data_IF_780485613189
#
_entry.id   IF_780485613189
#
_cell.length_a   1.000
_cell.length_b   1.000
_cell.length_c   1.000
_cell.angle_alpha   90.00
_cell.angle_beta   90.00
_cell.angle_gamma   90.00
#
_symmetry.space_group_name_H-M   'P 1'
#
loop_
_entity.id
_entity.type
_entity.pdbx_description
1 polymer ?
#
# COMPACT_ATOMS: atom_id res chain seq x y z
N UNK A 1 -15.93 -4.83 -20.49
CA UNK A 1 -15.30 -4.38 -21.92
C UNK A 1 -14.12 -4.92 -22.94
N UNK A 2 -13.55 -6.06 -22.22
CA UNK A 2 -12.70 -7.00 -23.15
C UNK A 2 -13.57 -7.83 -24.19
N UNK A 3 -14.77 -8.44 -23.59
CA UNK A 3 -15.32 -9.17 -24.72
C UNK A 3 -16.71 -8.49 -25.97
N UNK A 4 -16.50 -6.80 -25.49
CA UNK A 4 -17.41 -6.32 -26.47
C UNK A 4 -15.65 -5.31 -27.09
N UNK A 5 -14.56 -5.67 -26.88
CA UNK A 5 -13.91 -5.22 -28.07
C UNK A 5 -12.94 -4.19 -27.88
N UNK A 6 -13.60 -3.29 -26.38
CA UNK A 6 -13.46 -1.84 -25.64
C UNK A 6 -11.62 -1.87 -25.52
N UNK A 7 -11.05 -2.94 -25.27
CA UNK A 7 -9.84 -3.15 -25.12
C UNK A 7 -8.44 -3.46 -25.74
N UNK A 8 -9.19 -3.20 -27.06
CA UNK A 8 -8.61 -3.69 -28.33
C UNK A 8 -7.60 -2.75 -28.87
N UNK A 9 -6.15 -3.28 -28.89
CA UNK A 9 -5.06 -2.34 -29.55
C UNK A 9 -4.82 -2.53 -31.04
N UNK A 10 -6.16 -3.45 -31.68
CA UNK A 10 -6.14 -2.97 -33.25
C UNK A 10 -7.02 -1.97 -33.86
N UNK A 11 -6.09 -1.26 -34.69
CA UNK A 11 -7.15 -0.34 -35.22
C UNK A 11 -8.25 -0.71 -36.06
N UNK A 12 -9.36 0.03 -36.27
CA UNK A 12 -10.93 -0.23 -36.62
C UNK A 12 -11.51 0.86 -37.31
N UNK A 13 -11.98 0.84 -38.16
CA UNK A 13 -12.51 1.98 -39.00
C UNK A 13 -13.84 1.86 -38.24
N UNK A 14 -14.88 3.51 -37.69
CA UNK A 14 -15.74 3.83 -37.08
C UNK A 14 -16.13 5.00 -37.86
N UNK A 15 -17.76 4.49 -38.61
CA UNK A 15 -17.78 6.34 -39.33
C UNK A 15 -16.89 6.51 -40.39
N UNK A 16 -16.03 6.24 -41.22
CA UNK A 16 -14.88 6.38 -42.10
C UNK A 16 -13.59 6.92 -41.07
N UNK A 17 -13.75 6.80 -39.90
CA UNK A 17 -12.78 7.43 -39.10
C UNK A 17 -11.90 6.41 -38.54
N UNK A 18 -10.30 5.74 -38.65
CA UNK A 18 -9.84 5.00 -37.88
C UNK A 18 -9.62 5.37 -36.41
N UNK A 19 -9.86 4.64 -35.73
CA UNK A 19 -9.33 4.64 -34.13
C UNK A 19 -9.00 3.33 -33.62
N UNK A 20 -8.50 3.58 -32.04
CA UNK A 20 -7.92 2.08 -31.78
C UNK A 20 -9.23 2.40 -30.64
N UNK A 21 -9.76 1.18 -30.15
CA UNK A 21 -10.83 1.19 -29.24
C UNK A 21 -10.34 1.65 -27.91
N UNK A 22 -9.12 1.32 -27.35
CA UNK A 22 -8.73 1.17 -26.05
C UNK A 22 -8.15 2.78 -25.65
N UNK A 23 -7.71 3.13 -26.71
CA UNK A 23 -7.20 4.94 -27.28
C UNK A 23 -8.62 5.79 -26.70
N UNK A 24 -9.85 5.62 -27.49
CA UNK A 24 -10.96 6.18 -27.55
C UNK A 24 -12.12 5.95 -26.25
N UNK A 25 -11.73 4.61 -25.49
CA UNK A 25 -11.95 4.39 -24.15
C UNK A 25 -11.55 5.44 -23.06
N UNK A 26 -10.11 5.53 -22.96
CA UNK A 26 -8.87 6.31 -22.43
C UNK A 26 -9.57 7.74 -21.92
N UNK A 27 -9.56 8.00 -23.54
CA UNK A 27 -9.99 9.77 -23.85
C UNK A 27 -11.74 10.08 -23.21
N UNK A 28 -12.55 9.05 -23.66
CA UNK A 28 -13.46 9.04 -22.73
C UNK A 28 -13.95 8.72 -21.53
N UNK A 29 -12.73 8.48 -20.62
CA UNK A 29 -12.82 8.54 -19.46
C UNK A 29 -12.44 9.68 -19.14
N UNK A 30 -11.34 9.82 -19.44
CA UNK A 30 -10.40 11.15 -18.90
C UNK A 30 -11.33 12.52 -19.11
N UNK A 31 -12.20 12.47 -19.64
CA UNK A 31 -13.78 13.93 -20.11
C UNK A 31 -14.82 13.51 -19.33
N UNK A 32 -15.32 12.38 -18.85
CA UNK A 32 -16.11 11.98 -17.80
C UNK A 32 -15.82 11.52 -16.22
N UNK A 33 -14.67 11.33 -16.03
CA UNK A 33 -14.15 11.04 -14.57
C UNK A 33 -13.29 12.67 -14.24
N UNK A 34 -14.00 12.51 -13.06
CA UNK A 34 -13.55 13.94 -11.96
C UNK A 34 -12.34 13.68 -12.07
N UNK A 35 -11.66 15.16 -12.85
CA UNK A 35 -10.61 15.58 -12.67
C UNK A 35 -9.85 15.11 -11.38
N UNK A 36 -8.69 14.44 -11.31
CA UNK A 36 -8.00 14.36 -10.63
C UNK A 36 -7.10 15.46 -9.70
N UNK A 37 -7.80 15.76 -8.56
CA UNK A 37 -7.57 16.92 -8.19
C UNK A 37 -6.30 17.38 -8.01
N UNK A 38 -5.64 18.22 -8.62
CA UNK A 38 -4.04 18.78 -9.31
C UNK A 38 -3.46 18.85 -7.93
N UNK A 39 -2.16 18.02 -7.85
CA UNK A 39 -1.37 18.67 -7.23
C UNK A 39 -1.25 19.99 -6.58
N UNK A 40 -1.36 19.76 -5.48
CA UNK A 40 -1.67 21.48 -4.61
C UNK A 40 -3.24 22.11 -4.56
N UNK A 41 -4.06 20.93 -4.50
CA UNK A 41 -5.16 21.12 -3.83
C UNK A 41 -5.56 20.49 -2.43
N UNK A 42 -5.69 20.85 -1.45
CA UNK A 42 -6.04 20.70 -0.27
C UNK A 42 -6.91 19.19 -0.20
N UNK A 43 -6.03 18.28 0.37
CA UNK A 43 -6.50 16.55 -0.04
C UNK A 43 -6.84 16.40 0.95
N UNK A 44 -8.09 16.31 2.03
CA UNK A 44 -8.66 15.82 3.20
C UNK A 44 -8.76 14.45 3.23
N UNK A 45 -8.69 14.19 4.61
CA UNK A 45 -8.74 12.44 4.50
C UNK A 45 -7.44 11.91 4.75
N UNK A 46 -7.69 10.59 5.28
CA UNK A 46 -6.73 9.61 5.86
C UNK A 46 -6.93 8.27 5.35
N UNK A 47 -6.50 7.39 5.38
CA UNK A 47 -5.89 6.08 4.74
C UNK A 47 -5.26 5.37 5.74
N UNK A 48 -6.05 4.39 6.11
CA UNK A 48 -5.86 3.32 7.07
C UNK A 48 -5.63 1.73 6.14
N UNK A 49 -4.21 1.05 6.40
CA UNK A 49 -4.25 -0.41 5.78
C UNK A 49 -3.45 -1.27 7.11
N UNK A 50 -4.42 -2.50 7.32
CA UNK A 50 -3.89 -3.13 8.47
C UNK A 50 -3.94 -4.69 8.07
N UNK A 51 -3.14 -5.37 8.88
CA UNK A 51 -4.02 -6.98 8.81
C UNK A 51 -3.83 -7.19 10.06
N UNK A 52 -5.19 -8.17 10.30
CA UNK A 52 -5.66 -8.75 11.71
C UNK A 52 -5.27 -9.64 11.55
N UNK A 53 -4.62 -10.63 13.21
CA UNK A 53 -3.80 -11.87 12.64
C UNK A 53 -4.73 -12.28 13.68
N UNK A 54 -5.17 -13.69 14.14
CA UNK A 54 -5.71 -14.53 15.37
C UNK A 54 -5.24 -15.72 15.06
N UNK A 55 -4.54 -16.50 16.10
CA UNK A 55 -3.92 -17.41 16.52
C UNK A 55 -3.39 -17.68 18.02
N UNK A 56 -3.20 -18.71 18.38
CA UNK A 56 -2.18 -19.10 19.74
C UNK A 56 -0.96 -19.07 20.08
N UNK A 57 -0.39 -18.56 20.61
CA UNK A 57 1.11 -18.27 21.34
C UNK A 57 1.02 -19.09 23.07
N UNK A 58 1.92 -20.06 23.94
CA UNK A 58 2.21 -20.52 24.31
C UNK A 58 0.36 -21.01 25.20
N UNK A 59 -0.15 -21.70 24.12
CA UNK A 59 -1.43 -22.22 24.41
C UNK A 59 -2.17 -21.38 24.66
N UNK A 60 -2.28 -19.84 24.28
CA UNK A 60 -3.07 -18.33 24.51
C UNK A 60 -3.62 -18.24 23.46
N UNK A 61 -5.25 -18.08 23.43
CA UNK A 61 -5.38 -17.19 21.85
C UNK A 61 -5.10 -15.85 22.26
N UNK A 62 -4.48 -15.25 21.28
CA UNK A 62 -4.44 -13.97 21.01
C UNK A 62 -4.84 -13.07 19.61
N UNK A 63 -5.19 -11.92 19.53
CA UNK A 63 -4.96 -11.60 18.14
C UNK A 63 -4.78 -10.30 18.19
N UNK A 64 -4.04 -9.99 17.44
CA UNK A 64 -3.31 -8.82 16.65
C UNK A 64 -3.44 -7.86 15.84
N UNK A 65 -3.78 -6.86 15.65
CA UNK A 65 -4.05 -5.38 14.53
C UNK A 65 -2.92 -4.66 14.25
N UNK A 66 -2.24 -5.41 12.94
CA UNK A 66 -1.20 -4.78 12.92
C UNK A 66 -1.42 -3.30 11.81
N UNK A 67 -1.04 -2.01 12.02
CA UNK A 67 -2.27 -1.07 10.55
C UNK A 67 -1.10 0.17 10.81
N UNK A 68 -0.90 1.06 9.44
CA UNK A 68 -0.34 2.42 9.19
C UNK A 68 -1.70 2.81 8.67
N UNK A 69 -1.60 4.50 9.26
CA UNK A 69 -2.79 5.66 8.91
C UNK A 69 -1.33 6.85 8.11
N UNK A 70 -2.21 6.90 7.32
CA UNK A 70 -0.99 8.26 6.88
C UNK A 70 -2.28 9.27 5.82
N UNK A 71 -1.94 10.41 6.80
CA UNK A 71 -2.94 11.44 6.08
C UNK A 71 -2.05 12.18 4.28
N UNK A 72 -3.35 12.71 3.98
CA UNK A 72 -3.06 12.91 2.54
C UNK A 72 -2.55 13.82 2.05
N UNK A 73 -2.59 15.29 2.68
CA UNK A 73 -2.08 16.44 2.93
C UNK A 73 -0.46 15.92 3.33
N UNK A 74 -0.33 15.25 4.37
CA UNK A 74 0.90 15.25 5.00
C UNK A 74 2.03 14.47 3.79
N UNK A 75 1.14 13.47 3.06
CA UNK A 75 2.13 12.58 2.00
C UNK A 75 2.38 13.20 0.43
N UNK A 76 1.39 14.29 0.56
CA UNK A 76 1.46 15.25 -0.42
C UNK A 76 2.54 16.17 -0.54
N UNK A 77 2.64 16.98 0.81
CA UNK A 77 3.77 17.70 1.02
C UNK A 77 5.34 16.99 1.34
N UNK A 78 5.39 16.24 1.88
CA UNK A 78 6.08 15.61 1.74
C UNK A 78 6.79 14.44 0.68
N UNK A 79 6.12 14.29 0.00
CA UNK A 79 6.29 12.92 -0.32
C UNK A 79 6.19 13.26 -2.50
N UNK A 80 5.36 13.90 -2.42
CA UNK A 80 4.48 14.62 -3.93
C UNK A 80 3.26 14.12 -4.26
N UNK A 81 2.73 13.04 -3.38
CA UNK A 81 1.88 12.13 -3.93
C UNK A 81 0.41 11.72 -2.50
N UNK A 82 -0.28 10.97 -3.27
CA UNK A 82 -1.32 11.01 -1.63
C UNK A 82 -1.36 10.00 -0.92
N UNK A 83 -2.19 9.70 0.02
CA UNK A 83 -1.40 8.60 0.92
C UNK A 83 -1.47 7.49 0.36
N UNK A 84 -2.35 7.15 -0.16
CA UNK A 84 -2.81 5.17 -0.76
C UNK A 84 -1.82 5.01 -1.97
N UNK A 85 -1.10 6.22 -2.87
CA UNK A 85 0.33 6.12 -3.34
C UNK A 85 1.47 5.28 -2.32
N UNK A 86 1.63 6.76 -1.63
CA UNK A 86 2.95 6.64 -0.76
C UNK A 86 2.70 5.42 -0.05
N UNK A 87 1.40 4.94 0.92
CA UNK A 87 1.65 3.64 1.03
C UNK A 87 2.22 2.20 0.57
N UNK A 88 1.48 2.34 -0.70
CA UNK A 88 2.14 1.31 -1.17
C UNK A 88 3.52 1.18 -2.14
N UNK A 89 3.79 2.52 -2.31
CA UNK A 89 5.35 2.78 -2.99
C UNK A 89 6.26 2.58 -1.68
N UNK A 90 5.81 2.59 -0.42
CA UNK A 90 7.60 2.56 0.78
C UNK A 90 7.90 1.13 0.94
N UNK A 91 7.11 -0.06 0.71
CA UNK A 91 7.73 -1.31 1.14
C UNK A 91 8.22 -1.51 0.23
N UNK A 92 8.03 -1.47 -1.33
CA UNK A 92 9.10 -1.98 -2.52
C UNK A 92 10.45 -0.96 -2.49
N UNK A 93 10.14 0.02 -2.23
CA UNK A 93 11.38 0.65 -2.03
C UNK A 93 12.43 0.94 -1.16
N UNK A 94 11.97 0.53 0.41
CA UNK A 94 12.67 0.38 1.48
C UNK A 94 12.95 -1.49 0.95
N UNK A 95 12.39 -2.39 0.77
CA UNK A 95 12.78 -3.67 -0.03
C UNK A 95 14.35 -3.39 -1.30
N UNK A 96 13.94 -2.53 -2.33
CA UNK A 96 15.07 -2.20 -3.10
C UNK A 96 16.46 -1.34 -2.63
N UNK A 97 15.66 -0.58 -1.20
CA UNK A 97 16.77 -0.06 -0.19
C UNK A 97 18.21 -1.20 0.21
N UNK A 98 17.06 -2.11 1.41
CA UNK A 98 17.72 -2.98 1.77
C UNK A 98 18.81 -4.19 0.69
N UNK A 99 18.05 -4.27 -0.44
CA UNK A 99 18.98 -4.79 -1.23
C UNK A 99 20.06 -4.23 -1.82
N UNK A 100 20.38 -2.86 -1.99
CA UNK A 100 21.06 -2.10 -2.56
C UNK A 100 22.05 -2.00 -1.29
N UNK A 101 21.78 -2.26 0.23
CA UNK A 101 22.53 -1.88 1.94
C UNK A 101 23.03 -3.44 1.72
N UNK A 102 22.90 -4.69 0.72
CA UNK A 102 23.58 -5.76 0.84
C UNK A 102 22.81 -6.75 2.52
N UNK A 103 20.97 -6.16 2.75
CA UNK A 103 20.74 -6.52 4.29
C UNK A 103 19.58 -7.63 3.83
N UNK A 104 18.84 -7.80 2.51
CA UNK A 104 18.49 -8.96 2.46
C UNK A 104 19.29 -10.26 2.19
N UNK A 105 18.30 -10.94 2.90
CA UNK A 105 19.64 -12.38 3.46
C UNK A 105 18.81 -13.00 2.27
N UNK A 106 19.29 -14.50 1.92
CA UNK A 106 18.87 -15.79 1.01
C UNK A 106 19.17 -14.92 -0.15
N UNK A 107 18.95 -16.51 -1.23
CA UNK A 107 18.90 -16.64 -2.77
C UNK A 107 18.36 -15.39 -3.83
N UNK A 108 18.96 -14.91 -4.70
CA UNK A 108 18.31 -14.38 -5.74
C UNK A 108 17.30 -14.98 -6.34
N UNK A 109 16.46 -14.01 -6.66
CA UNK A 109 14.75 -14.71 -7.57
C UNK A 109 13.97 -14.32 -6.90
N UNK A 110 12.79 -14.42 -7.53
CA UNK A 110 11.30 -14.20 -7.34
C UNK A 110 10.61 -14.97 -6.13
N UNK A 111 10.51 -14.01 -5.14
CA UNK A 111 10.03 -14.07 -3.87
C UNK A 111 8.96 -13.54 -3.07
N UNK A 112 8.11 -14.23 -2.13
CA UNK A 112 7.72 -13.66 -1.61
C UNK A 112 7.56 -12.97 -0.12
N UNK A 113 6.87 -12.11 0.07
CA UNK A 113 7.44 -11.02 1.61
C UNK A 113 7.46 -12.45 2.61
N UNK A 114 6.53 -13.09 2.78
CA UNK A 114 6.51 -14.10 3.90
C UNK A 114 8.35 -14.68 4.28
N UNK A 115 9.02 -14.68 3.16
CA UNK A 115 10.26 -15.11 2.94
C UNK A 115 11.17 -14.50 3.87
N UNK A 116 10.87 -13.41 3.93
CA UNK A 116 11.98 -12.21 4.22
C UNK A 116 12.10 -11.95 6.11
N UNK A 117 13.06 -11.67 6.91
CA UNK A 117 12.71 -11.41 7.83
C UNK A 117 12.72 -9.94 8.12
N UNK A 118 11.42 -9.94 8.56
CA UNK A 118 10.55 -8.25 8.81
C UNK A 118 11.30 -7.57 9.33
N UNK A 119 12.09 -7.92 10.12
CA UNK A 119 12.64 -6.57 11.05
C UNK A 119 13.13 -5.36 10.25
N UNK A 120 14.22 -5.69 9.85
CA UNK A 120 15.21 -4.85 8.52
C UNK A 120 13.71 -3.68 8.13
N UNK A 121 12.90 -4.20 7.23
CA UNK A 121 11.45 -3.80 6.97
C UNK A 121 10.79 -2.71 7.83
N UNK A 122 10.76 -3.58 8.64
CA UNK A 122 9.73 -1.99 9.61
C UNK A 122 10.64 -1.44 10.53
N UNK A 123 12.52 -1.47 10.60
CA UNK A 123 13.19 -0.45 10.95
C UNK A 123 13.11 0.54 10.07
N UNK A 124 13.40 0.62 8.77
CA UNK A 124 12.65 1.69 7.95
C UNK A 124 11.32 1.75 8.02
N UNK A 125 10.43 1.34 7.72
CA UNK A 125 8.81 2.03 7.81
C UNK A 125 8.69 2.97 8.94
N UNK A 126 9.68 2.91 10.29
CA UNK A 126 9.80 4.19 11.22
C UNK A 126 10.84 4.47 11.03
N UNK A 127 11.92 4.87 10.67
CA UNK A 127 13.11 5.88 10.19
C UNK A 127 12.28 6.80 9.10
N UNK A 128 11.32 5.87 8.02
CA UNK A 128 10.26 7.04 7.03
C UNK A 128 9.50 7.23 7.72
N UNK A 129 8.46 7.24 8.55
CA UNK A 129 7.61 7.70 9.58
C UNK A 129 6.42 6.91 9.04
N UNK A 130 6.63 6.06 8.44
CA UNK A 130 5.24 5.20 8.25
C UNK A 130 4.67 4.23 9.18
N UNK A 131 4.56 4.73 10.52
CA UNK A 131 4.12 4.07 11.39
C UNK A 131 3.46 3.12 11.32
N UNK A 132 3.29 1.52 11.69
CA UNK A 132 2.65 0.93 12.47
C UNK A 132 2.45 0.88 13.56
N UNK A 133 0.89 0.89 13.78
CA UNK A 133 0.51 0.79 15.14
C UNK A 133 0.25 -0.42 15.39
N UNK A 134 0.11 -1.00 16.68
CA UNK A 134 0.12 -2.27 16.70
C UNK A 134 -1.31 -2.41 18.06
N UNK A 135 -2.47 -3.50 17.65
CA UNK A 135 -3.29 -3.28 19.03
C UNK A 135 -3.23 -4.97 19.29
N UNK A 136 -3.35 -5.33 20.00
CA UNK A 136 -2.92 -6.64 20.87
C UNK A 136 -4.57 -6.96 21.39
N UNK A 137 -5.47 -7.53 20.74
CA UNK A 137 -6.90 -7.70 21.40
C UNK A 137 -6.76 -8.84 22.32
N UNK A 138 -7.77 -8.70 23.73
CA UNK A 138 -7.65 -10.06 24.54
C UNK A 138 -8.97 -10.77 24.17
N UNK A 139 -9.15 -11.99 24.06
CA UNK A 139 -9.87 -13.37 23.38
C UNK A 139 -11.16 -12.61 23.93
N UNK A 140 -11.84 -12.03 24.57
CA UNK A 140 -13.18 -11.39 24.80
C UNK A 140 -13.08 -9.90 25.02
N UNK A 141 -13.89 -9.65 23.52
CA UNK A 141 -14.28 -8.19 23.64
C UNK A 141 -14.44 -6.95 24.75
N UNK A 142 -12.88 -7.34 25.44
CA UNK A 142 -13.07 -5.87 26.28
C UNK A 142 -11.38 -5.02 25.91
N UNK A 143 -11.57 -3.52 25.82
CA UNK A 143 -10.58 -2.56 25.59
C UNK A 143 -9.62 -3.02 24.80
N UNK A 144 -9.39 -2.62 23.89
CA UNK A 144 -8.37 -2.68 22.88
C UNK A 144 -7.39 -1.50 23.67
N UNK A 145 -6.23 -1.63 24.08
CA UNK A 145 -5.10 -0.75 24.63
C UNK A 145 -4.19 -0.93 23.42
N UNK A 146 -3.87 0.58 23.29
CA UNK A 146 -2.80 1.18 22.30
C UNK A 146 -1.69 0.89 22.95
N UNK A 147 -0.82 -0.39 22.53
CA UNK A 147 0.39 0.00 22.84
C UNK A 147 1.36 0.52 21.62
N UNK A 148 2.19 1.57 22.37
CA UNK A 148 3.45 1.79 21.50
C UNK A 148 4.21 0.06 21.40
N UNK A 149 4.10 -0.89 20.58
CA UNK A 149 4.44 -1.88 20.72
C UNK A 149 5.42 -2.49 19.87
N UNK A 150 5.54 -1.42 18.75
CA UNK A 150 6.89 -1.75 17.73
C UNK A 150 8.06 -1.46 18.39
N UNK A 151 8.88 -1.23 19.75
CA UNK A 151 9.71 -1.21 20.45
C UNK A 151 9.86 -2.09 20.92
N UNK A 152 9.27 -3.44 21.20
CA UNK A 152 9.14 -4.44 21.66
C UNK A 152 9.23 -5.70 20.85
N UNK A 153 9.10 -5.37 19.54
CA UNK A 153 9.39 -6.61 18.30
C UNK A 153 10.48 -6.33 18.42
N UNK A 154 11.10 -5.22 18.32
CA UNK A 154 12.77 -4.91 17.85
C UNK A 154 13.68 -5.04 19.07
N UNK A 155 13.85 -6.13 20.17
CA UNK A 155 14.27 -6.84 20.93
C UNK A 155 13.99 -7.96 20.94
#
# INVERSE_FOLDING_TARGET
>A
LKLLGLLSDTEVELKGKKIIPVNALIDLLSVVSPEPKKIGQELIGKTCAGVWVKGRKDGKERQVYIYQVADNQECVNKYGTPAVVAQTAVVPAIVVELVARGKMEGPFGVRVSEEFNPIPVLELLEEYEFLAGVYEMESEYRESREKEVFKSYLK
#
